data_IF_407901332978
#
_entry.id   IF_407901332978
#
_cell.length_a   1.000
_cell.length_b   1.000
_cell.length_c   1.000
_cell.angle_alpha   90.00
_cell.angle_beta   90.00
_cell.angle_gamma   90.00
#
_symmetry.space_group_name_H-M   'P 1'
#
loop_
_entity.id
_entity.type
_entity.pdbx_description
1 polymer ?
#
# COMPACT_ATOMS: atom_id res chain seq x y z
N UNK A 1 6.36 21.54 -5.98
CA UNK A 1 6.72 21.59 -7.09
C UNK A 1 5.64 21.72 -8.03
N UNK A 2 5.38 22.47 -9.20
CA UNK A 2 4.19 22.25 -9.62
C UNK A 2 4.29 21.60 -11.00
N UNK A 3 5.60 20.01 -10.89
CA UNK A 3 5.35 19.40 -12.09
C UNK A 3 5.16 18.02 -11.10
N UNK A 4 5.56 17.84 -9.90
CA UNK A 4 4.40 16.44 -9.21
C UNK A 4 2.95 17.06 -8.86
N UNK A 5 2.52 17.39 -8.67
CA UNK A 5 1.06 17.56 -8.69
C UNK A 5 0.54 17.56 -10.23
N UNK A 6 1.18 18.09 -11.05
CA UNK A 6 0.72 17.43 -12.61
C UNK A 6 0.71 16.78 -13.05
N UNK A 7 1.85 15.76 -12.78
CA UNK A 7 1.89 14.45 -12.80
C UNK A 7 0.80 13.32 -12.16
N UNK A 8 0.46 13.60 -10.91
CA UNK A 8 -0.74 13.17 -9.83
C UNK A 8 -1.71 13.28 -10.93
N UNK A 9 -1.77 14.41 -11.55
CA UNK A 9 -3.37 15.01 -12.22
C UNK A 9 -3.26 14.23 -13.27
N UNK A 10 -2.57 14.22 -14.32
CA UNK A 10 -2.20 13.44 -15.21
C UNK A 10 -2.64 12.29 -15.31
N UNK A 11 -2.04 11.45 -14.23
CA UNK A 11 -2.08 9.67 -14.14
C UNK A 11 -3.59 9.06 -13.32
N UNK A 12 -4.37 10.71 -13.16
CA UNK A 12 -5.64 10.57 -12.42
C UNK A 12 -5.12 9.66 -10.92
N UNK A 13 -4.09 9.91 -10.11
CA UNK A 13 -3.49 9.28 -8.79
C UNK A 13 -4.41 10.32 -7.96
N UNK A 14 -5.19 9.71 -7.16
CA UNK A 14 -5.70 10.08 -6.07
C UNK A 14 -5.07 10.84 -4.88
N UNK A 15 -5.03 11.78 -4.64
CA UNK A 15 -4.49 12.31 -3.21
C UNK A 15 -5.54 12.19 -2.06
N UNK A 16 -4.79 11.60 -1.10
CA UNK A 16 -5.71 11.85 0.50
C UNK A 16 -5.10 11.72 1.33
N UNK A 17 -4.93 12.67 2.09
CA UNK A 17 -4.79 13.04 3.48
C UNK A 17 -5.22 12.54 4.50
N UNK A 18 -4.70 11.12 5.16
CA UNK A 18 -4.88 10.56 6.39
C UNK A 18 -5.31 11.06 7.51
N UNK A 19 -4.68 11.76 7.61
CA UNK A 19 -4.96 13.22 8.84
C UNK A 19 -6.03 13.82 8.95
N UNK A 20 -6.00 14.52 7.26
CA UNK A 20 -7.56 15.38 7.45
C UNK A 20 -8.92 14.31 6.68
N UNK A 21 -8.83 13.75 6.07
CA UNK A 21 -9.98 12.66 5.27
C UNK A 21 -10.49 11.88 6.41
N UNK A 22 -10.32 12.39 7.88
CA UNK A 22 -11.71 11.51 8.90
C UNK A 22 -12.06 12.35 9.62
N UNK A 23 -13.20 11.23 9.66
CA UNK A 23 -14.60 12.09 10.49
C UNK A 23 -13.70 12.58 12.36
N UNK A 24 -14.53 13.41 12.66
CA UNK A 24 -13.83 13.57 14.24
C UNK A 24 -13.99 12.50 15.25
N UNK A 25 -15.25 11.55 14.77
CA UNK A 25 -14.89 10.01 15.80
C UNK A 25 -13.80 9.40 15.59
N UNK A 26 -13.41 9.33 14.04
CA UNK A 26 -12.26 8.62 14.19
C UNK A 26 -10.47 8.85 14.17
N UNK A 27 -10.78 10.35 14.37
CA UNK A 27 -9.65 10.99 14.88
C UNK A 27 -9.48 10.61 16.46
N UNK A 28 -10.99 10.98 17.13
CA UNK A 28 -10.54 10.13 18.34
C UNK A 28 -10.25 8.89 18.89
N UNK A 29 -10.76 8.23 18.06
CA UNK A 29 -10.52 6.51 18.21
C UNK A 29 -8.87 6.30 17.70
N UNK A 30 -8.58 7.00 17.08
CA UNK A 30 -7.09 6.83 16.94
C UNK A 30 -5.67 7.22 17.68
N UNK A 31 -6.23 8.27 18.31
CA UNK A 31 -5.73 8.24 20.03
C UNK A 31 -6.18 7.31 20.75
N UNK A 32 -7.54 6.62 20.97
CA UNK A 32 -7.32 5.72 21.83
C UNK A 32 -6.96 4.50 22.06
N UNK A 33 -6.82 3.98 20.63
CA UNK A 33 -5.94 2.57 20.63
C UNK A 33 -4.80 2.74 20.93
N UNK A 34 -4.07 1.62 21.33
CA UNK A 34 -2.68 1.12 21.60
C UNK A 34 -1.92 1.34 21.35
N UNK A 35 -2.23 1.26 19.70
CA UNK A 35 -1.59 1.30 18.35
C UNK A 35 -1.23 3.02 18.09
N UNK A 36 -0.10 2.98 17.31
CA UNK A 36 0.55 4.28 16.76
C UNK A 36 -0.80 4.95 16.03
N UNK A 37 -0.98 6.15 15.72
CA UNK A 37 -1.96 7.13 15.89
C UNK A 37 -1.92 6.68 14.00
N UNK A 38 -1.06 7.08 13.56
CA UNK A 38 -0.27 7.63 12.51
C UNK A 38 -0.90 6.06 11.62
N UNK A 39 -0.79 4.74 11.92
CA UNK A 39 -1.07 3.57 11.75
C UNK A 39 -2.50 3.29 10.82
N UNK A 40 -3.45 3.50 12.30
CA UNK A 40 -4.57 3.65 12.11
C UNK A 40 -5.34 4.58 11.28
N UNK A 41 -5.05 6.01 11.15
CA UNK A 41 -5.33 6.99 10.06
C UNK A 41 -4.83 6.60 8.37
N UNK A 42 -3.74 6.06 8.74
CA UNK A 42 -3.30 5.36 6.89
C UNK A 42 -4.29 3.99 6.77
N UNK A 43 -4.70 3.23 7.82
CA UNK A 43 -5.19 2.04 7.43
C UNK A 43 -6.39 2.39 6.66
N UNK A 44 -7.41 3.61 7.51
CA UNK A 44 -8.48 3.52 7.18
C UNK A 44 -8.67 4.87 5.89
N UNK A 45 -7.57 5.05 5.75
CA UNK A 45 -7.23 5.91 4.38
C UNK A 45 -6.98 5.29 3.03
N UNK A 46 -6.02 4.37 3.14
CA UNK A 46 -5.50 3.30 2.68
C UNK A 46 -7.59 2.05 2.10
N UNK A 47 -8.36 1.96 3.05
CA UNK A 47 -9.38 1.34 3.08
C UNK A 47 -10.23 1.89 2.14
N UNK A 48 -10.42 3.58 2.30
CA UNK A 48 -11.32 4.91 1.29
C UNK A 48 -11.13 3.81 -0.03
N UNK A 49 -9.27 4.32 -0.12
CA UNK A 49 -8.80 4.34 -1.51
C UNK A 49 -8.80 2.99 -2.47
N UNK A 50 -8.51 1.91 -1.75
CA UNK A 50 -8.75 0.44 -2.03
C UNK A 50 -10.57 -0.09 -2.54
N UNK A 51 -10.98 0.39 -1.71
CA UNK A 51 -12.58 0.32 -2.23
C UNK A 51 -13.10 1.37 -2.78
N UNK A 52 -12.66 1.97 -3.15
CA UNK A 52 -12.97 2.61 -4.35
C UNK A 52 -12.56 2.37 -5.44
N UNK A 53 -11.14 2.05 -5.57
CA UNK A 53 -10.91 1.60 -6.63
C UNK A 53 -11.37 0.08 -6.85
N UNK A 54 -11.64 -0.93 -6.39
CA UNK A 54 -12.03 -2.29 -6.54
C UNK A 54 -13.63 -2.32 -6.15
N UNK A 55 -13.94 -1.48 -5.72
CA UNK A 55 -15.77 -1.50 -5.20
C UNK A 55 -16.23 -0.71 -6.22
N UNK A 56 -15.92 0.12 -7.55
CA UNK A 56 -16.76 0.32 -8.57
C UNK A 56 -17.31 0.02 -9.86
N UNK A 57 -18.43 -0.42 -9.56
CA UNK A 57 -18.66 -1.14 -10.67
C UNK A 57 -18.75 -0.28 -11.67
N UNK A 58 -18.05 -0.91 -13.14
CA UNK A 58 -18.64 -0.86 -14.33
C UNK A 58 -19.81 -0.69 -14.77
N UNK A 59 -20.74 -0.32 -15.56
CA UNK A 59 -21.66 -0.64 -15.96
C UNK A 59 -21.92 -2.03 -16.44
N UNK A 60 -23.11 -2.69 -15.61
CA UNK A 60 -22.95 -3.90 -15.67
C UNK A 60 -22.33 -5.18 -15.05
N UNK A 61 -21.25 -4.52 -14.52
CA UNK A 61 -20.44 -5.41 -13.67
C UNK A 61 -20.56 -5.49 -12.12
N UNK A 62 -20.17 -6.67 -11.84
CA UNK A 62 -19.95 -6.82 -10.32
C UNK A 62 -18.99 -6.13 -9.86
N UNK A 63 -18.60 -5.95 -8.09
CA UNK A 63 -17.57 -5.27 -7.24
C UNK A 63 -16.91 -5.89 -7.30
N UNK A 64 -15.22 -5.66 -8.09
CA UNK A 64 -14.30 -6.84 -7.59
C UNK A 64 -13.38 -6.94 -6.36
N UNK A 65 -13.12 -8.29 -6.22
CA UNK A 65 -12.67 -9.06 -5.49
C UNK A 65 -10.98 -8.29 -5.10
N UNK A 66 -10.50 -7.82 -3.64
CA UNK A 66 -8.98 -7.15 -3.69
C UNK A 66 -8.04 -8.26 -4.28
N UNK A 67 -7.42 -7.70 -5.04
CA UNK A 67 -6.29 -8.85 -5.73
C UNK A 67 -4.77 -8.53 -5.85
N UNK A 68 -4.36 -7.69 -5.60
CA UNK A 68 -2.98 -7.24 -5.38
C UNK A 68 -2.84 -5.73 -4.89
N UNK A 69 -2.01 -5.35 -4.01
CA UNK A 69 -1.75 -4.06 -3.40
C UNK A 69 -0.37 -3.80 -2.79
N UNK A 70 0.55 -2.93 -3.89
CA UNK A 70 1.73 -2.60 -2.97
C UNK A 70 1.58 -0.94 -2.56
N UNK A 71 1.66 -1.11 -1.01
CA UNK A 71 2.77 0.13 -0.18
C UNK A 71 3.96 0.41 -0.26
N UNK A 72 4.18 1.38 -0.46
CA UNK A 72 5.96 2.31 -0.77
C UNK A 72 5.64 3.60 0.55
N UNK A 73 6.44 3.27 1.73
CA UNK A 73 6.46 4.25 2.42
C UNK A 73 7.73 4.56 3.52
N UNK A 74 7.97 5.30 3.97
CA UNK A 74 9.13 5.77 5.07
C UNK A 74 8.91 5.02 6.17
N UNK A 75 7.71 5.47 6.76
CA UNK A 75 7.64 4.85 8.14
C UNK A 75 6.93 3.39 7.94
N UNK A 76 7.06 2.64 9.21
CA UNK A 76 6.25 1.58 9.90
C UNK A 76 5.27 1.38 9.34
N UNK A 77 4.20 3.06 9.73
CA UNK A 77 2.87 3.01 9.98
C UNK A 77 2.12 2.66 8.50
N UNK A 78 2.67 2.69 7.60
CA UNK A 78 2.53 2.29 6.50
C UNK A 78 2.34 1.09 6.10
N UNK A 79 2.94 0.12 6.41
CA UNK A 79 3.15 -1.37 6.27
C UNK A 79 2.55 -1.97 7.12
N UNK A 80 2.49 -1.99 8.63
CA UNK A 80 1.28 -2.22 9.70
C UNK A 80 0.10 -1.80 8.71
N UNK A 81 -0.55 -0.92 8.92
CA UNK A 81 -1.28 -0.02 8.43
C UNK A 81 -2.29 -1.05 7.25
N UNK A 82 -1.77 -1.36 5.89
CA UNK A 82 -2.09 -2.58 4.94
C UNK A 82 -1.87 -3.75 5.39
N UNK A 83 -1.16 -4.31 6.10
CA UNK A 83 -0.76 -5.07 6.49
C UNK A 83 -2.42 -5.71 7.63
N UNK A 84 -2.46 -5.04 8.53
CA UNK A 84 -3.46 -5.04 9.40
C UNK A 84 -5.11 -4.71 8.63
N UNK A 85 -4.79 -4.03 7.56
CA UNK A 85 -6.07 -3.75 6.45
C UNK A 85 -6.13 -5.27 5.80
N UNK A 86 -5.91 -5.83 5.08
CA UNK A 86 -5.83 -7.16 4.35
C UNK A 86 -5.83 -8.26 5.49
N UNK A 87 -5.34 -8.21 6.27
CA UNK A 87 -5.85 -9.50 7.56
C UNK A 87 -6.99 -9.59 7.67
N UNK A 88 -7.51 -8.66 8.18
CA UNK A 88 -9.38 -8.12 8.08
C UNK A 88 -10.12 -7.71 7.23
N UNK A 89 -9.73 -8.56 5.63
CA UNK A 89 -10.12 -8.25 4.69
C UNK A 89 -10.97 -9.95 4.10
N UNK A 90 -12.46 -9.97 4.85
CA UNK A 90 -12.62 -11.36 4.41
C UNK A 90 -13.69 -10.75 2.84
N UNK A 91 -13.15 -11.99 1.87
CA UNK A 91 -13.58 -11.84 0.64
C UNK A 91 -13.21 -13.84 0.11
N UNK A 92 -15.09 -13.74 -0.66
CA UNK A 92 -14.65 -14.76 -1.01
C UNK A 92 -15.92 -15.12 -2.48
N UNK A 93 -15.19 -16.28 -3.39
CA UNK A 93 -15.92 -16.23 -4.11
C UNK A 93 -17.20 -16.66 -4.57
N UNK A 94 -17.81 -17.05 -5.66
CA UNK A 94 -19.09 -17.23 -6.02
C UNK A 94 -19.58 -18.86 -5.42
N UNK A 95 -18.45 -19.15 -5.30
CA UNK A 95 -18.53 -20.75 -4.99
C UNK A 95 -18.24 -20.62 -3.31
N UNK A 96 -18.02 -19.61 -2.29
CA UNK A 96 -17.86 -19.84 -1.45
C UNK A 96 -16.08 -19.73 -0.53
N UNK A 97 -15.33 -19.86 -1.62
CA UNK A 97 -14.06 -20.39 -1.26
C UNK A 97 -13.27 -18.86 -1.35
N UNK A 98 -12.10 -19.04 -0.19
CA UNK A 98 -11.30 -17.84 -0.01
C UNK A 98 -10.68 -17.26 -1.15
N UNK A 99 -10.23 -15.89 -1.06
CA UNK A 99 -9.49 -15.54 -2.10
C UNK A 99 -8.54 -14.46 -1.54
N UNK A 100 -7.20 -14.47 -1.57
CA UNK A 100 -6.41 -13.85 -1.61
C UNK A 100 -6.08 -12.45 -1.56
N UNK A 101 -5.91 -11.88 -1.02
CA UNK A 101 -5.01 -10.08 -1.69
C UNK A 101 -3.89 -10.25 -1.01
N UNK A 102 -3.04 -10.11 -2.58
CA UNK A 102 -1.03 -10.25 -2.58
C UNK A 102 -1.48 -8.65 -1.51
N UNK A 103 -0.82 -8.92 -0.35
CA UNK A 103 -0.22 -7.52 0.72
C UNK A 103 1.33 -7.69 -0.02
N UNK A 104 1.50 -6.33 -0.60
CA UNK A 104 3.19 -5.58 -0.74
C UNK A 104 3.34 -4.97 -0.03
N UNK A 105 4.47 -4.93 1.64
CA UNK A 105 4.79 -3.75 1.62
C UNK A 105 6.47 -3.63 1.26
N UNK A 106 6.67 -2.07 1.01
CA UNK A 106 7.68 -1.53 0.87
C UNK A 106 8.48 -0.70 1.78
N UNK A 107 9.09 -0.83 2.65
CA UNK A 107 9.72 -0.08 3.66
C UNK A 107 11.12 0.98 3.28
N UNK A 108 10.89 1.76 2.93
CA UNK A 108 12.26 2.72 2.68
C UNK A 108 13.08 2.87 3.52
N UNK A 109 14.35 3.66 3.60
CA UNK A 109 14.93 4.02 4.62
C UNK A 109 14.64 5.54 5.31
N UNK A 110 14.89 5.46 6.96
CA UNK A 110 14.52 6.16 7.05
C UNK A 110 15.20 7.59 7.46
N UNK A 111 15.20 9.07 7.14
CA UNK A 111 16.06 9.87 6.92
C UNK A 111 17.13 9.48 6.06
N UNK A 112 17.11 8.92 4.59
CA UNK A 112 17.78 8.91 4.06
C UNK A 112 18.65 10.56 3.24
N UNK A 113 20.02 10.34 3.09
CA UNK A 113 20.86 11.64 2.53
C UNK A 113 20.15 11.29 0.84
N UNK A 114 20.91 12.59 0.32
CA UNK A 114 20.68 12.55 -0.88
C UNK A 114 21.33 11.51 -2.26
N UNK A 115 22.35 10.46 -1.24
CA UNK A 115 22.80 9.74 -1.99
C UNK A 115 22.12 8.17 -1.96
N UNK A 116 21.76 8.63 -1.11
CA UNK A 116 21.11 7.06 0.04
C UNK A 116 19.56 7.08 -1.07
N UNK A 117 18.71 8.42 -1.38
CA UNK A 117 17.64 8.77 -1.76
C UNK A 117 17.56 8.03 -3.25
N UNK A 118 18.27 8.63 -4.10
CA UNK A 118 18.58 8.53 -5.35
C UNK A 118 18.52 7.32 -5.25
N UNK A 119 19.25 6.35 -4.89
CA UNK A 119 19.51 4.94 -4.89
C UNK A 119 19.02 3.75 -5.03
N UNK A 120 17.96 4.69 -3.52
CA UNK A 120 16.43 3.92 -3.03
C UNK A 120 15.49 4.29 -4.42
N UNK A 121 15.24 5.23 -4.86
CA UNK A 121 14.27 5.31 -5.52
C UNK A 121 14.72 5.11 -7.07
N UNK A 122 15.89 4.66 -7.55
CA UNK A 122 15.82 4.31 -8.91
C UNK A 122 15.85 2.18 -8.57
N UNK A 123 16.51 1.70 -7.19
CA UNK A 123 15.61 0.21 -7.20
C UNK A 123 14.30 0.41 -6.83
N UNK A 124 13.59 1.32 -6.37
CA UNK A 124 12.07 0.88 -6.33
C UNK A 124 11.68 0.89 -7.83
N UNK A 125 11.82 1.98 -8.34
CA UNK A 125 11.87 1.87 -10.15
C UNK A 125 11.70 0.63 -10.63
N UNK A 126 13.25 -0.09 -10.64
CA UNK A 126 13.53 -1.55 -10.84
C UNK A 126 12.90 -2.27 -10.59
N UNK A 127 12.58 -2.29 -9.31
CA UNK A 127 11.19 -3.28 -8.40
C UNK A 127 9.43 -3.49 -8.75
N UNK A 128 9.78 -2.20 -9.02
CA UNK A 128 7.80 -2.12 -9.35
C UNK A 128 7.56 -2.97 -10.20
N UNK A 129 8.29 -3.88 -11.25
CA UNK A 129 7.34 -4.31 -12.23
C UNK A 129 7.36 -5.85 -11.55
N UNK A 130 8.30 -6.53 -11.09
CA UNK A 130 8.46 -7.91 -10.20
C UNK A 130 7.79 -7.95 -9.24
N UNK A 131 7.26 -6.65 -8.52
CA UNK A 131 6.15 -6.64 -7.23
C UNK A 131 5.31 -6.91 -8.01
N UNK A 132 4.90 -6.38 -9.04
CA UNK A 132 3.39 -5.77 -9.06
C UNK A 132 3.07 -7.40 -9.75
N UNK A 133 4.21 -8.37 -10.67
CA UNK A 133 3.49 -9.57 -11.29
C UNK A 133 3.55 -10.73 -10.45
N UNK A 134 4.58 -10.42 -9.05
CA UNK A 134 4.57 -11.71 -8.15
C UNK A 134 3.30 -12.02 -7.55
N UNK A 135 3.09 -13.39 -7.52
CA UNK A 135 1.37 -13.70 -7.39
C UNK A 135 1.70 -14.62 -5.81
N UNK A 136 2.29 -13.69 -4.64
CA UNK A 136 2.29 -13.21 -3.47
C UNK A 136 2.50 -12.31 -2.25
N UNK A 137 2.62 -12.50 -1.03
CA UNK A 137 2.70 -11.48 -0.30
C UNK A 137 4.67 -10.94 -0.22
N UNK A 138 4.39 -9.67 -0.16
CA UNK A 138 6.06 -9.73 0.07
C UNK A 138 5.98 -8.33 1.23
N UNK A 139 7.13 -8.45 2.29
CA UNK A 139 7.48 -7.54 3.04
C UNK A 139 8.68 -7.45 3.27
N UNK A 140 9.46 -6.21 2.73
CA UNK A 140 11.07 -5.85 2.09
C UNK A 140 11.05 -4.65 2.60
N UNK A 141 11.95 -4.49 3.54
CA UNK A 141 12.41 -2.82 4.26
C UNK A 141 14.45 -3.10 2.87
N UNK A 142 14.22 -1.52 2.36
CA UNK A 142 15.48 -1.19 1.28
C UNK A 142 16.64 -0.99 2.49
N UNK A 143 16.65 -1.00 3.72
CA UNK A 143 17.85 -0.84 4.75
C UNK A 143 18.79 -2.38 5.19
N UNK A 144 18.53 -3.36 4.65
CA UNK A 144 18.74 -4.67 4.73
C UNK A 144 19.03 -5.51 3.87
N UNK A 145 19.75 -6.89 3.90
CA UNK A 145 20.41 -7.92 3.16
C UNK A 145 19.20 -8.90 2.58
N UNK A 146 18.08 -8.63 2.63
CA UNK A 146 17.00 -9.15 2.30
C UNK A 146 16.55 -9.32 0.59
N UNK A 147 17.46 -8.33 -0.13
CA UNK A 147 17.36 -7.84 -1.11
C UNK A 147 17.25 -9.01 -2.20
N UNK A 148 18.69 -9.54 -1.81
CA UNK A 148 19.70 -10.66 -3.07
C UNK A 148 18.33 -11.74 -3.27
N UNK A 149 17.92 -12.35 -2.03
CA UNK A 149 16.95 -13.38 -1.96
C UNK A 149 15.82 -13.29 -2.73
N UNK A 150 15.03 -12.19 -2.76
CA UNK A 150 13.99 -11.33 -3.90
C UNK A 150 14.13 -11.51 -4.84
N UNK A 151 15.29 -11.03 -5.43
CA UNK A 151 15.65 -10.57 -6.24
C UNK A 151 15.95 -12.07 -7.60
N UNK A 152 16.70 -13.56 -6.28
CA UNK A 152 16.42 -14.47 -7.13
C UNK A 152 14.96 -14.40 -7.18
N UNK A 153 14.02 -14.80 -6.29
CA UNK A 153 13.13 -15.21 -6.42
C UNK A 153 11.54 -14.90 -6.97
N UNK A 154 12.26 -13.04 -7.81
CA UNK A 154 11.14 -12.54 -8.48
C UNK A 154 11.66 -12.51 -9.95
N UNK A 155 13.09 -13.24 -10.47
CA UNK A 155 13.26 -13.60 -11.67
C UNK A 155 12.23 -14.60 -12.39
N UNK A 156 11.28 -14.48 -13.11
CA UNK A 156 10.44 -15.45 -13.80
C UNK A 156 10.54 -14.75 -14.87
#
# INVERSE_FOLDING_TARGET
MPGVQRCLDELEIPVVLAREDLSPHCRREAYAETRHPATFMKRRAMERVISNFYGRPRHGQRRRSWKNIVSVGDSPAERLALQDLVLRRVQRDRKGNWKDCRCKTLKLMEEPNLSELTAEVIRVAQWLPGLVHHDGDVDLEVDGEDIADLMASIRV
#
